data_IF_039104766873
#
_entry.id   IF_039104766873
#
_cell.length_a   1.000
_cell.length_b   1.000
_cell.length_c   1.000
_cell.angle_alpha   90.00
_cell.angle_beta   90.00
_cell.angle_gamma   90.00
#
_symmetry.space_group_name_H-M   'P 1'
#
loop_
_entity.id
_entity.type
_entity.pdbx_description
1 polymer ?
#
# COMPACT_ATOMS: atom_id res chain seq x y z
N UNK A 1 -18.01 -16.33 -38.98
CA UNK A 1 -16.97 -17.34 -38.10
C UNK A 1 -16.06 -16.19 -37.20
N UNK A 2 -15.93 -15.84 -35.65
CA UNK A 2 -15.18 -14.96 -35.57
C UNK A 2 -13.74 -15.79 -35.28
N UNK A 3 -12.90 -15.01 -35.44
CA UNK A 3 -11.54 -14.92 -35.34
C UNK A 3 -11.02 -15.76 -34.16
N UNK A 4 -10.50 -16.79 -33.77
CA UNK A 4 -10.08 -17.23 -32.56
C UNK A 4 -8.98 -15.89 -32.26
N UNK A 5 -9.28 -14.92 -31.17
CA UNK A 5 -8.50 -14.66 -30.51
C UNK A 5 -7.85 -15.83 -28.93
N UNK A 6 -6.37 -16.13 -29.51
CA UNK A 6 -5.67 -16.97 -28.51
C UNK A 6 -5.30 -15.75 -27.43
N UNK A 7 -5.42 -16.51 -25.85
CA UNK A 7 -5.06 -15.70 -24.85
C UNK A 7 -3.81 -15.10 -24.81
N UNK A 8 -3.25 -14.27 -24.07
CA UNK A 8 -2.00 -14.41 -24.01
C UNK A 8 -1.40 -15.07 -23.13
N UNK A 9 -0.02 -15.75 -23.81
CA UNK A 9 0.64 -16.96 -22.86
C UNK A 9 0.62 -16.98 -21.58
N UNK A 10 0.34 -15.28 -20.91
CA UNK A 10 1.26 -14.76 -19.38
C UNK A 10 -0.15 -15.31 -18.99
N UNK A 11 -1.69 -14.96 -19.20
CA UNK A 11 -3.24 -14.85 -18.97
C UNK A 11 -3.18 -16.10 -17.60
N UNK A 12 -2.62 -17.54 -17.92
CA UNK A 12 -2.82 -19.17 -16.98
C UNK A 12 -1.68 -18.76 -15.62
N UNK A 13 -0.90 -18.23 -16.22
CA UNK A 13 0.38 -18.09 -14.59
C UNK A 13 0.31 -17.13 -14.10
N UNK A 14 -0.02 -15.83 -14.29
CA UNK A 14 -0.73 -14.75 -13.35
C UNK A 14 -1.90 -15.28 -12.04
N UNK A 15 -2.94 -15.85 -12.94
CA UNK A 15 -4.46 -15.89 -12.03
C UNK A 15 -3.35 -17.52 -11.55
N UNK A 16 -2.89 -17.92 -11.65
CA UNK A 16 -2.15 -19.35 -10.80
C UNK A 16 -1.69 -18.59 -9.79
N UNK A 17 -0.90 -17.85 -9.82
CA UNK A 17 0.45 -17.21 -8.67
C UNK A 17 -0.96 -16.35 -7.91
N UNK A 18 -1.55 -15.57 -8.38
CA UNK A 18 -2.73 -14.94 -7.61
C UNK A 18 -3.01 -16.16 -6.82
N UNK A 19 -3.98 -17.45 -7.18
CA UNK A 19 -4.63 -18.20 -6.11
C UNK A 19 -4.05 -18.70 -4.94
N UNK A 20 -2.39 -19.23 -5.88
CA UNK A 20 -1.49 -19.33 -4.31
C UNK A 20 -1.40 -18.67 -3.51
N UNK A 21 -1.31 -17.00 -3.84
CA UNK A 21 -0.89 -16.16 -2.90
C UNK A 21 -2.29 -16.43 -2.08
N UNK A 22 -3.16 -16.11 -2.86
CA UNK A 22 -4.56 -16.01 -1.67
C UNK A 22 -4.79 -16.91 -0.78
N UNK A 23 -4.21 -18.34 -1.33
CA UNK A 23 -4.18 -19.63 -0.31
C UNK A 23 -3.28 -19.44 0.61
N UNK A 24 -2.20 -18.94 0.76
CA UNK A 24 -1.04 -18.89 1.61
C UNK A 24 -1.54 -17.59 2.53
N UNK A 25 -2.66 -16.39 2.30
CA UNK A 25 -3.38 -15.70 2.88
C UNK A 25 -4.19 -15.77 3.54
N UNK A 26 -4.93 -16.55 3.25
CA UNK A 26 -6.16 -17.40 3.79
C UNK A 26 -5.45 -18.16 5.23
N UNK A 27 -4.62 -19.10 4.71
CA UNK A 27 -3.82 -19.68 6.09
C UNK A 27 -3.81 -18.74 7.11
N UNK A 28 -3.12 -17.56 6.61
CA UNK A 28 -2.13 -17.14 7.76
C UNK A 28 -3.66 -16.10 8.61
N UNK A 29 -4.32 -15.73 7.71
CA UNK A 29 -5.58 -14.56 8.17
C UNK A 29 -6.76 -15.73 9.35
N UNK A 30 -6.52 -17.22 9.17
CA UNK A 30 -6.82 -17.95 9.70
C UNK A 30 -6.56 -18.07 11.18
N UNK A 31 -4.98 -18.35 10.84
CA UNK A 31 -4.61 -18.68 12.12
C UNK A 31 -3.74 -17.39 13.39
N UNK A 32 -3.83 -16.10 12.40
CA UNK A 32 -3.98 -15.18 13.05
C UNK A 32 -5.20 -14.11 14.16
N UNK A 33 -6.20 -15.00 13.33
CA UNK A 33 -7.50 -14.91 13.36
C UNK A 33 -7.73 -15.26 15.12
N UNK A 34 -7.59 -17.07 14.64
CA UNK A 34 -7.60 -17.80 16.42
C UNK A 34 -6.78 -17.47 17.29
N UNK A 35 -5.81 -17.05 16.92
CA UNK A 35 -4.72 -16.61 17.73
C UNK A 35 -5.06 -15.16 18.47
N UNK A 36 -5.38 -14.25 17.98
CA UNK A 36 -6.17 -13.00 18.47
C UNK A 36 -7.52 -13.24 19.41
N UNK A 37 -8.54 -14.53 18.52
CA UNK A 37 -9.63 -14.74 19.95
C UNK A 37 -8.90 -15.66 21.36
N UNK A 38 -8.01 -16.31 20.85
CA UNK A 38 -7.11 -16.75 22.70
C UNK A 38 -6.74 -15.78 23.29
N UNK A 39 -6.22 -15.03 22.57
CA UNK A 39 -5.44 -13.95 23.44
C UNK A 39 -6.25 -13.34 24.17
N UNK A 40 -7.71 -12.81 23.72
CA UNK A 40 -8.82 -12.26 24.14
C UNK A 40 -9.61 -12.91 25.20
N UNK A 41 -9.49 -14.37 25.22
CA UNK A 41 -9.47 -15.21 26.30
C UNK A 41 -8.86 -15.44 27.52
N UNK A 42 -6.92 -14.91 27.55
CA UNK A 42 -6.34 -14.94 28.62
C UNK A 42 -5.60 -16.37 28.29
N UNK A 43 -5.35 -17.33 27.15
CA UNK A 43 -5.08 -18.02 26.84
C UNK A 43 -3.61 -18.24 26.00
N UNK A 44 -2.90 -17.73 26.28
CA UNK A 44 -1.55 -17.47 25.57
C UNK A 44 -0.64 -18.39 26.16
N UNK A 45 0.20 -19.18 25.06
CA UNK A 45 1.44 -20.08 25.08
C UNK A 45 1.60 -20.20 23.71
N UNK A 46 2.34 -19.36 22.67
CA UNK A 46 2.16 -19.36 21.47
C UNK A 46 2.92 -18.64 20.56
N UNK A 47 4.05 -17.61 21.24
CA UNK A 47 5.02 -17.07 20.26
C UNK A 47 5.80 -17.82 19.87
N UNK A 48 6.27 -18.71 19.70
CA UNK A 48 7.36 -19.55 18.93
C UNK A 48 6.74 -20.21 17.96
N UNK A 49 5.50 -20.80 17.84
CA UNK A 49 4.77 -21.53 16.44
C UNK A 49 4.31 -20.58 16.25
N UNK A 50 3.60 -19.77 15.76
CA UNK A 50 3.11 -18.17 15.44
C UNK A 50 4.53 -17.85 14.33
N UNK A 51 5.58 -17.88 14.86
CA UNK A 51 6.88 -17.48 14.17
C UNK A 51 7.34 -18.30 13.29
N UNK A 52 7.50 -19.31 13.26
CA UNK A 52 7.51 -20.74 12.55
C UNK A 52 6.79 -20.93 11.68
N UNK A 53 5.37 -20.91 11.49
CA UNK A 53 3.83 -20.63 10.94
C UNK A 53 4.72 -19.45 9.66
N UNK A 54 4.82 -18.44 10.05
CA UNK A 54 5.34 -17.08 9.78
C UNK A 54 6.55 -17.52 8.70
N UNK A 55 7.08 -17.77 8.83
CA UNK A 55 8.58 -18.35 8.50
C UNK A 55 8.05 -19.49 7.41
N UNK A 56 7.83 -19.90 7.54
CA UNK A 56 7.09 -21.38 6.39
C UNK A 56 6.01 -20.74 5.48
N UNK A 57 5.27 -19.61 5.74
CA UNK A 57 4.62 -18.78 4.63
C UNK A 57 5.45 -17.71 4.05
N UNK A 58 6.38 -17.02 4.36
CA UNK A 58 7.41 -16.62 3.97
C UNK A 58 8.16 -17.13 2.77
N UNK A 59 8.76 -18.44 3.32
CA UNK A 59 9.80 -19.23 1.80
C UNK A 59 8.56 -19.74 1.34
N UNK A 60 7.19 -19.88 1.16
CA UNK A 60 6.58 -20.13 0.06
C UNK A 60 6.10 -18.78 -0.63
N UNK A 61 6.19 -17.92 -0.46
CA UNK A 61 6.10 -16.64 -1.19
C UNK A 61 7.44 -16.71 -1.96
N UNK A 62 8.89 -16.81 -1.08
CA UNK A 62 9.58 -16.33 -1.93
C UNK A 62 10.24 -17.46 -3.16
N UNK A 63 9.54 -19.04 -3.13
CA UNK A 63 9.54 -19.45 -3.98
C UNK A 63 8.53 -19.31 -4.69
N UNK A 64 7.61 -19.00 -4.87
CA UNK A 64 6.53 -18.32 -5.84
C UNK A 64 7.57 -17.31 -6.49
N UNK A 65 8.19 -16.11 -5.93
CA UNK A 65 8.48 -15.04 -6.96
C UNK A 65 9.35 -15.43 -7.71
N UNK A 66 10.53 -16.40 -7.19
CA UNK A 66 11.70 -16.93 -8.32
C UNK A 66 10.75 -17.08 -9.22
N UNK A 67 9.53 -17.86 -9.80
CA UNK A 67 8.57 -18.37 -11.00
C UNK A 67 7.91 -17.07 -11.29
N UNK A 68 8.06 -15.85 -10.80
CA UNK A 68 7.27 -14.69 -11.36
C UNK A 68 8.03 -13.60 -12.76
N UNK A 69 7.44 -13.11 -13.56
CA UNK A 69 8.30 -12.25 -14.69
C UNK A 69 8.76 -10.90 -13.67
N UNK A 70 9.74 -10.30 -13.90
CA UNK A 70 10.23 -9.32 -13.71
C UNK A 70 9.50 -8.21 -13.74
N UNK A 71 7.86 -7.97 -13.71
CA UNK A 71 7.27 -7.15 -13.97
C UNK A 71 7.15 -6.04 -15.02
N UNK A 72 6.84 -7.10 -16.15
CA UNK A 72 6.84 -6.19 -17.63
C UNK A 72 4.94 -5.73 -18.03
N UNK A 73 4.40 -6.40 -16.95
CA UNK A 73 2.69 -5.88 -17.74
C UNK A 73 2.07 -5.61 -16.55
N UNK A 74 0.57 -5.22 -16.40
CA UNK A 74 0.46 -4.36 -15.17
C UNK A 74 -0.09 -5.07 -14.32
N UNK A 75 -0.58 -6.33 -14.97
CA UNK A 75 -0.97 -7.66 -13.54
C UNK A 75 0.62 -8.17 -12.83
N UNK A 76 1.55 -8.34 -13.26
CA UNK A 76 2.59 -8.91 -13.01
C UNK A 76 3.35 -8.02 -11.56
N UNK A 77 3.01 -6.36 -12.02
CA UNK A 77 3.25 -5.68 -11.31
C UNK A 77 1.98 -5.61 -9.95
N UNK A 78 0.90 -5.57 -10.25
CA UNK A 78 0.17 -5.77 -9.27
C UNK A 78 -0.02 -7.37 -7.87
N UNK A 79 1.21 -8.50 -8.94
CA UNK A 79 1.16 -9.09 -7.90
C UNK A 79 2.55 -8.89 -7.18
N UNK A 80 3.56 -8.30 -7.82
CA UNK A 80 4.51 -8.12 -6.65
C UNK A 80 4.00 -7.47 -5.50
N UNK A 81 3.03 -6.11 -6.01
CA UNK A 81 2.63 -5.44 -4.83
C UNK A 81 1.81 -6.42 -4.05
N UNK A 82 0.97 -7.36 -4.39
CA UNK A 82 0.23 -8.24 -2.99
C UNK A 82 1.29 -9.07 -2.81
N UNK A 83 2.13 -9.52 -3.24
CA UNK A 83 3.63 -10.04 -2.17
C UNK A 83 4.13 -9.59 -1.63
N UNK A 84 4.24 -8.40 -1.72
CA UNK A 84 4.82 -7.46 -0.76
C UNK A 84 4.09 -7.17 0.56
N UNK A 85 2.97 -7.02 0.08
CA UNK A 85 1.78 -6.21 1.38
C UNK A 85 1.11 -7.98 1.81
N UNK A 86 1.60 -8.88 1.04
CA UNK A 86 1.38 -10.19 1.87
C UNK A 86 2.64 -10.69 3.20
N UNK A 87 3.96 -10.28 2.66
CA UNK A 87 4.96 -10.33 3.62
C UNK A 87 4.89 -9.50 4.95
N UNK A 88 4.72 -8.17 4.71
CA UNK A 88 4.16 -7.20 5.69
C UNK A 88 2.97 -7.90 6.50
N UNK A 89 1.74 -8.45 6.36
CA UNK A 89 0.87 -8.67 6.79
C UNK A 89 1.40 -10.00 7.45
N UNK A 90 2.18 -11.19 6.86
CA UNK A 90 2.54 -12.30 7.58
C UNK A 90 2.97 -11.45 8.97
N UNK A 91 4.47 -10.51 8.36
CA UNK A 91 5.35 -10.20 9.78
C UNK A 91 4.91 -8.88 10.51
N UNK A 92 3.80 -8.58 10.28
CA UNK A 92 3.08 -7.46 11.43
C UNK A 92 3.50 -7.54 12.77
N UNK A 93 2.51 -8.65 13.08
CA UNK A 93 2.51 -8.89 14.18
C UNK A 93 4.16 -9.27 15.39
N UNK A 94 4.98 -9.39 14.53
CA UNK A 94 6.48 -9.36 15.00
C UNK A 94 6.93 -8.21 15.43
N UNK A 95 6.40 -7.09 14.87
CA UNK A 95 7.45 -6.17 14.36
C UNK A 95 7.07 -4.82 15.70
N UNK A 96 5.33 -4.65 16.63
CA UNK A 96 5.55 -3.80 17.60
C UNK A 96 5.75 -4.60 18.89
N UNK A 97 6.68 -5.38 18.83
CA UNK A 97 7.26 -6.07 20.44
C UNK A 97 9.06 -5.76 20.50
N UNK A 98 9.29 -4.82 20.90
CA UNK A 98 10.26 -3.59 20.72
C UNK A 98 11.72 -4.84 21.56
N UNK A 99 11.74 -5.69 22.04
CA UNK A 99 12.07 -6.52 22.82
C UNK A 99 12.68 -7.61 21.77
N UNK A 100 11.96 -8.34 20.81
CA UNK A 100 12.15 -9.42 20.67
C UNK A 100 12.83 -9.65 19.32
N UNK A 101 14.11 -9.94 18.94
CA UNK A 101 14.63 -9.87 17.50
C UNK A 101 14.28 -11.80 17.21
N UNK A 102 13.05 -11.38 16.34
CA UNK A 102 12.20 -12.26 16.14
C UNK A 102 13.31 -13.11 14.62
N UNK A 103 14.50 -13.74 14.71
CA UNK A 103 15.36 -13.87 13.46
C UNK A 103 14.50 -15.11 12.93
N UNK A 104 14.71 -15.61 12.10
CA UNK A 104 14.25 -16.57 10.80
C UNK A 104 15.14 -18.07 11.09
N UNK A 105 15.62 -18.24 11.61
CA UNK A 105 16.26 -19.70 12.14
C UNK A 105 16.23 -20.82 10.40
N UNK A 106 15.55 -20.74 9.65
CA UNK A 106 15.61 -21.29 8.52
C UNK A 106 16.23 -21.06 7.57
N UNK A 107 16.76 -19.50 7.93
CA UNK A 107 17.62 -18.78 6.82
C UNK A 107 19.22 -18.58 7.14
N UNK A 108 20.23 -18.68 6.25
CA UNK A 108 21.21 -19.00 6.93
C UNK A 108 22.38 -17.93 7.21
N UNK A 109 21.41 -16.68 6.81
CA UNK A 109 22.01 -15.37 7.24
C UNK A 109 21.62 -14.96 8.49
N UNK A 110 22.65 -14.59 9.35
CA UNK A 110 22.32 -13.91 11.32
C UNK A 110 21.42 -12.41 10.73
N UNK A 111 21.16 -12.14 9.65
CA UNK A 111 20.44 -10.90 9.58
C UNK A 111 18.92 -11.36 9.17
N UNK A 112 18.66 -12.00 9.16
CA UNK A 112 17.12 -12.82 8.39
C UNK A 112 16.42 -12.62 9.41
N UNK A 113 15.28 -11.68 9.96
CA UNK A 113 14.20 -11.46 10.73
C UNK A 113 13.42 -11.07 10.25
N UNK A 114 11.75 -11.50 11.22
CA UNK A 114 11.00 -10.63 10.50
C UNK A 114 10.66 -9.31 10.45
N UNK A 115 11.39 -8.47 11.34
CA UNK A 115 11.85 -7.22 10.90
C UNK A 115 12.33 -6.44 9.63
N UNK A 116 13.62 -7.33 9.45
CA UNK A 116 14.27 -7.07 7.90
C UNK A 116 13.59 -7.36 6.74
N UNK A 117 12.63 -8.63 6.95
CA UNK A 117 11.67 -8.86 5.71
C UNK A 117 11.13 -7.80 5.50
N UNK A 118 10.22 -7.37 6.84
CA UNK A 118 8.98 -6.47 6.97
C UNK A 118 9.91 -5.13 6.12
N UNK A 119 10.90 -4.54 6.68
CA UNK A 119 11.23 -3.45 6.23
C UNK A 119 11.87 -3.30 4.50
N UNK A 120 11.81 -4.38 4.28
CA UNK A 120 12.89 -4.64 2.79
C UNK A 120 11.47 -4.63 2.00
N UNK A 121 10.46 -5.23 2.23
CA UNK A 121 9.12 -4.85 2.05
C UNK A 121 8.52 -3.76 1.61
N UNK A 122 8.48 -3.02 2.83
CA UNK A 122 8.34 -1.42 2.84
C UNK A 122 8.83 -0.83 1.60
N UNK A 123 9.95 -0.98 1.49
CA UNK A 123 11.26 -0.77 0.67
C UNK A 123 10.88 -0.70 -1.13
N UNK A 124 10.69 -2.12 -1.06
CA UNK A 124 10.27 -2.72 -2.31
C UNK A 124 8.77 -1.71 -2.75
N UNK A 125 7.62 -1.95 -1.30
CA UNK A 125 6.63 -1.05 -2.07
C UNK A 125 6.52 0.37 -2.83
N UNK A 126 7.74 1.02 -2.10
CA UNK A 126 7.87 2.40 -2.09
C UNK A 126 8.46 2.44 -3.67
N UNK A 127 9.53 1.62 -4.08
CA UNK A 127 9.73 1.56 -5.03
C UNK A 127 8.57 1.22 -6.41
N UNK A 128 7.89 0.16 -5.94
CA UNK A 128 7.11 -0.27 -6.88
C UNK A 128 6.01 0.86 -7.14
N UNK A 129 5.66 1.44 -5.95
CA UNK A 129 4.19 2.93 -5.94
C UNK A 129 4.96 3.57 -7.12
N UNK A 130 6.46 4.29 -6.51
CA UNK A 130 6.82 5.39 -7.72
C UNK A 130 7.02 4.45 -8.99
N UNK A 131 7.41 3.10 -9.80
CA UNK A 131 7.13 2.89 -10.74
C UNK A 131 6.23 3.08 -11.40
N UNK A 132 5.17 2.37 -10.98
CA UNK A 132 4.00 2.49 -10.91
C UNK A 132 3.55 3.69 -11.64
N UNK A 133 3.33 4.85 -10.62
CA UNK A 133 2.79 5.90 -10.87
C UNK A 133 3.56 7.07 -12.24
N UNK A 134 4.93 6.76 -12.82
CA UNK A 134 5.50 6.82 -13.71
C UNK A 134 4.63 5.82 -15.12
N UNK A 135 4.96 4.67 -14.90
CA UNK A 135 4.42 3.58 -15.91
C UNK A 135 3.36 3.00 -16.11
N UNK A 136 2.57 2.80 -15.33
CA UNK A 136 1.51 2.05 -14.92
C UNK A 136 0.59 2.42 -13.91
N UNK A 137 0.11 3.71 -14.13
CA UNK A 137 -0.59 4.53 -13.09
C UNK A 137 -1.98 4.09 -12.61
N UNK A 138 -2.72 3.21 -14.05
CA UNK A 138 -3.79 2.75 -13.79
C UNK A 138 -3.89 1.64 -12.55
N UNK A 139 -2.42 0.65 -12.20
CA UNK A 139 -2.22 -0.02 -11.23
C UNK A 139 -2.16 0.36 -9.98
N UNK A 140 -2.31 1.54 -9.38
CA UNK A 140 -2.01 2.18 -8.36
C UNK A 140 -4.26 2.64 -8.01
N UNK A 141 -4.84 2.28 -8.91
CA UNK A 141 -5.83 2.94 -8.59
C UNK A 141 -6.56 1.85 -8.66
N UNK A 142 -6.19 0.64 -8.90
CA UNK A 142 -6.83 -0.70 -7.98
C UNK A 142 -7.17 -0.75 -6.70
N UNK A 143 -8.18 -1.61 -6.38
CA UNK A 143 -8.57 -1.96 -5.06
C UNK A 143 -7.78 -2.87 -4.62
N UNK A 144 -7.22 -3.78 -5.07
CA UNK A 144 -6.23 -4.42 -4.91
C UNK A 144 -4.71 -4.33 -4.46
N UNK A 145 -4.48 -3.16 -4.84
CA UNK A 145 -3.12 -2.66 -4.42
C UNK A 145 -3.10 -1.69 -3.53
N UNK A 146 -4.33 -1.21 -3.25
CA UNK A 146 -4.79 -0.13 -1.91
C UNK A 146 -4.26 -0.26 -0.80
N UNK A 147 -3.87 -1.44 0.12
CA UNK A 147 -3.42 -2.12 0.95
C UNK A 147 -2.08 -1.83 1.23
N UNK A 148 -1.30 -1.95 0.12
CA UNK A 148 0.03 -1.41 0.07
C UNK A 148 0.19 0.03 0.19
N UNK A 149 -0.92 0.96 -0.22
CA UNK A 149 -0.86 2.30 0.08
C UNK A 149 -0.55 2.58 1.55
N UNK A 150 -1.85 2.06 2.09
CA UNK A 150 -2.00 2.49 3.65
C UNK A 150 -0.64 1.68 4.56
N UNK A 151 0.02 0.22 3.95
CA UNK A 151 1.10 -0.60 4.49
C UNK A 151 2.54 0.59 4.50
N UNK A 152 2.47 1.47 3.06
CA UNK A 152 3.61 2.23 3.19
C UNK A 152 3.10 3.66 3.74
N UNK A 153 1.96 4.18 3.62
CA UNK A 153 1.53 5.54 4.98
C UNK A 153 1.98 5.33 5.96
N UNK A 154 1.66 4.39 6.61
CA UNK A 154 1.65 4.04 8.32
C UNK A 154 3.04 3.65 8.30
N UNK A 155 3.82 3.40 7.63
CA UNK A 155 5.49 3.19 7.50
C UNK A 155 6.27 4.41 8.05
N UNK A 156 5.48 5.46 6.86
CA UNK A 156 6.14 6.64 6.73
C UNK A 156 5.95 7.98 8.09
N UNK A 157 4.58 7.54 8.30
CA UNK A 157 3.86 8.18 9.68
C UNK A 157 4.79 8.31 10.79
N UNK A 158 5.13 6.58 10.90
CA UNK A 158 6.33 6.17 11.97
C UNK A 158 7.80 6.58 12.15
N UNK A 159 8.40 6.63 10.57
CA UNK A 159 9.73 7.36 10.44
C UNK A 159 9.60 9.03 10.58
N UNK A 160 8.51 9.57 10.10
CA UNK A 160 8.29 10.76 10.35
C UNK A 160 8.24 11.46 11.89
N UNK A 161 7.28 10.33 12.82
CA UNK A 161 7.16 10.62 13.81
C UNK A 161 8.39 10.77 14.57
N UNK A 162 9.15 9.34 14.48
CA UNK A 162 10.60 8.86 14.93
C UNK A 162 11.51 10.12 14.64
N UNK A 163 11.77 10.69 13.77
CA UNK A 163 12.69 11.62 13.26
C UNK A 163 12.47 13.03 13.73
N UNK A 164 10.95 13.40 14.03
CA UNK A 164 10.41 14.86 14.60
C UNK A 164 11.15 14.73 16.34
N UNK A 165 10.56 12.98 16.81
CA UNK A 165 10.80 13.14 18.42
C UNK A 165 12.71 13.45 18.13
N UNK A 166 13.49 12.54 17.18
CA UNK A 166 14.84 13.05 17.39
C UNK A 166 15.34 14.09 17.30
N UNK A 167 14.66 15.04 16.74
CA UNK A 167 15.39 17.10 16.24
C UNK A 167 14.78 17.54 17.60
N UNK A 168 13.29 17.08 18.54
CA UNK A 168 13.16 17.57 19.52
C UNK A 168 14.11 17.68 20.85
N UNK A 169 14.83 16.40 20.81
CA UNK A 169 15.51 15.71 21.58
C UNK A 169 17.14 16.16 21.66
N UNK A 170 17.61 16.61 20.52
CA UNK A 170 19.21 16.91 20.14
C UNK A 170 19.16 18.12 19.64
N UNK A 171 20.17 18.94 20.56
CA UNK A 171 20.17 20.74 20.49
C UNK A 171 21.96 20.33 19.28
N UNK A 172 22.34 19.37 18.54
CA UNK A 172 23.15 19.13 17.81
C UNK A 172 22.41 18.30 16.56
N UNK A 173 22.06 18.85 16.38
CA UNK A 173 21.20 18.34 14.63
C UNK A 173 22.33 19.33 13.91
N UNK A 174 23.73 18.67 13.43
CA UNK A 174 24.45 18.53 12.00
C UNK A 174 24.95 17.99 11.05
N UNK A 175 25.08 16.64 11.51
CA UNK A 175 25.45 15.85 10.24
C UNK A 175 25.02 14.32 10.12
N UNK A 176 23.62 14.40 10.49
CA UNK A 176 22.37 13.43 10.14
C UNK A 176 21.52 14.20 9.11
N UNK A 177 21.65 13.72 8.10
CA UNK A 177 20.00 13.42 7.20
C UNK A 177 19.39 14.57 6.94
N UNK A 178 19.66 15.63 6.48
CA UNK A 178 18.78 16.63 5.24
C UNK A 178 18.32 16.03 4.04
N UNK A 179 18.89 14.29 3.44
CA UNK A 179 18.84 13.60 2.43
C UNK A 179 17.35 12.78 3.36
N UNK A 180 17.29 12.66 4.63
CA UNK A 180 16.37 11.51 5.11
C UNK A 180 15.03 11.86 5.52
N UNK A 181 15.01 12.96 6.10
CA UNK A 181 13.65 13.66 5.67
C UNK A 181 13.13 14.19 4.92
N UNK A 182 13.52 14.15 3.70
CA UNK A 182 12.71 13.80 2.48
C UNK A 182 11.97 12.73 1.75
N UNK A 183 13.00 11.44 2.20
CA UNK A 183 12.30 10.63 1.60
C UNK A 183 11.20 10.02 2.34
N UNK A 184 10.65 9.96 3.39
CA UNK A 184 9.13 9.42 4.30
C UNK A 184 8.29 10.17 3.55
N UNK A 185 8.22 11.93 3.43
CA UNK A 185 7.85 12.58 3.39
C UNK A 185 6.95 12.62 2.28
N UNK A 186 7.84 12.46 0.83
CA UNK A 186 7.59 11.97 -0.28
C UNK A 186 7.12 11.02 -0.76
N UNK A 187 7.15 9.66 -0.26
CA UNK A 187 6.43 8.63 0.05
C UNK A 187 5.19 8.59 0.42
N UNK A 188 4.62 9.51 1.62
CA UNK A 188 3.42 9.75 1.91
C UNK A 188 2.70 10.49 1.39
N UNK A 189 2.92 11.74 1.08
CA UNK A 189 2.57 12.66 -0.17
C UNK A 189 2.02 11.50 -1.44
N UNK A 190 3.21 10.99 -2.14
CA UNK A 190 2.62 9.36 -2.69
C UNK A 190 1.42 9.35 -2.49
N UNK A 191 1.48 8.44 -1.66
CA UNK A 191 0.16 7.53 -1.43
C UNK A 191 -1.06 8.34 -0.86
N UNK A 192 -0.77 9.59 -0.27
CA UNK A 192 -1.80 10.04 0.33
C UNK A 192 -2.39 10.69 -1.18
N UNK A 193 -2.11 11.28 -2.06
CA UNK A 193 -2.26 11.53 -2.99
C UNK A 193 -2.53 10.34 -4.31
N UNK A 194 -2.54 9.31 -4.20
CA UNK A 194 -3.01 7.62 -4.40
C UNK A 194 -4.32 7.38 -3.62
N UNK A 195 -4.35 7.57 -2.87
CA UNK A 195 -5.23 7.29 -1.53
C UNK A 195 -6.67 8.52 -1.97
N UNK A 196 -6.27 9.43 -2.28
CA UNK A 196 -7.91 10.45 -2.69
C UNK A 196 -8.54 10.05 -3.69
N UNK A 197 -7.22 10.03 -5.19
CA UNK A 197 -7.46 9.11 -6.27
C UNK A 197 -8.48 7.97 -6.07
N UNK A 198 -7.99 6.94 -5.02
CA UNK A 198 -9.10 5.73 -4.80
C UNK A 198 -10.14 5.89 -4.45
N UNK A 199 -10.57 7.06 -3.24
CA UNK A 199 -11.72 7.72 -2.76
C UNK A 199 -12.48 8.11 -3.93
N UNK A 200 -12.18 8.38 -5.12
CA UNK A 200 -13.51 8.75 -6.04
C UNK A 200 -13.69 7.71 -6.28
N UNK A 201 -13.02 6.40 -6.56
CA UNK A 201 -13.61 5.43 -7.13
C UNK A 201 -14.33 4.69 -6.24
N UNK A 202 -13.80 4.90 -4.68
CA UNK A 202 -14.39 3.84 -3.90
C UNK A 202 -14.43 4.37 -2.57
N UNK A 203 -15.94 5.30 -2.44
CA UNK A 203 -16.19 5.75 -0.87
C UNK A 203 -15.32 5.47 -0.03
N UNK A 204 -15.06 4.16 0.16
CA UNK A 204 -14.84 3.45 2.02
C UNK A 204 -12.97 4.00 2.05
N UNK A 205 -12.57 5.00 1.18
CA UNK A 205 -11.02 5.52 1.01
C UNK A 205 -11.04 6.58 1.78
N UNK A 206 -12.92 7.29 1.45
CA UNK A 206 -12.35 8.71 2.30
C UNK A 206 -11.87 9.01 3.71
N UNK A 207 -12.21 8.06 4.40
CA UNK A 207 -12.17 8.00 5.77
C UNK A 207 -10.96 7.12 6.03
N UNK A 208 -9.99 6.36 5.20
CA UNK A 208 -8.86 5.89 5.74
C UNK A 208 -7.91 7.34 5.01
N UNK A 209 -8.33 7.72 4.11
CA UNK A 209 -7.03 9.30 3.63
C UNK A 209 -7.27 10.06 4.77
N UNK A 210 -8.62 10.64 5.12
CA UNK A 210 -8.88 11.27 6.37
C UNK A 210 -8.49 11.09 7.97
N UNK A 211 -8.28 9.46 7.79
CA UNK A 211 -7.22 8.89 8.95
C UNK A 211 -5.89 9.07 8.99
N UNK A 212 -5.14 9.05 7.78
CA UNK A 212 -4.11 9.71 7.45
C UNK A 212 -3.13 10.73 7.25
N UNK A 213 -4.08 11.85 7.14
CA UNK A 213 -4.38 13.02 7.26
C UNK A 213 -3.95 12.85 8.86
N UNK A 214 -4.74 13.20 9.78
CA UNK A 214 -5.30 12.76 11.00
C UNK A 214 -4.45 12.70 12.15
N UNK A 215 -3.76 11.34 11.86
CA UNK A 215 -2.42 10.57 12.06
C UNK A 215 -1.07 11.55 12.32
N UNK A 216 -0.85 11.84 10.79
CA UNK A 216 0.12 13.02 10.37
C UNK A 216 0.26 14.32 11.20
N UNK A 217 -0.64 14.88 11.36
CA UNK A 217 -1.21 15.78 12.24
C UNK A 217 -1.23 15.54 13.76
N UNK A 218 -1.72 14.47 14.42
CA UNK A 218 -1.47 14.27 15.53
C UNK A 218 0.23 14.02 16.13
N UNK A 219 0.74 13.22 15.16
CA UNK A 219 2.07 13.20 15.24
C UNK A 219 3.03 15.00 14.68
N UNK A 220 2.63 15.43 14.72
CA UNK A 220 3.39 16.97 14.57
C UNK A 220 4.03 16.84 13.18
N UNK A 221 3.96 15.93 12.04
CA UNK A 221 4.64 16.07 11.16
C UNK A 221 3.95 16.64 10.03
N UNK A 222 2.58 17.34 9.89
CA UNK A 222 1.84 18.00 9.04
C UNK A 222 1.52 18.92 10.01
N UNK A 223 1.37 20.35 9.78
CA UNK A 223 1.15 21.32 10.42
C UNK A 223 -0.70 21.43 9.99
N UNK A 224 -1.09 22.41 10.49
CA UNK A 224 -2.91 22.33 10.74
C UNK A 224 -3.31 23.10 9.33
N UNK A 225 -2.71 23.96 8.89
CA UNK A 225 -2.73 24.62 7.41
C UNK A 225 -2.94 23.53 5.96
N UNK A 226 -1.79 22.83 5.99
CA UNK A 226 -1.78 21.47 5.57
C UNK A 226 -3.08 20.58 5.25
N UNK A 227 -2.84 19.99 6.73
CA UNK A 227 -3.75 19.36 7.14
C UNK A 227 -5.55 19.58 6.44
N UNK A 228 -5.80 21.23 7.13
CA UNK A 228 -7.01 21.28 6.42
C UNK A 228 -7.17 21.24 4.59
N UNK A 229 -6.09 21.89 4.21
CA UNK A 229 -5.98 21.67 2.77
C UNK A 229 -6.29 20.40 2.71
N UNK A 230 -5.60 19.63 2.75
CA UNK A 230 -5.47 18.11 2.51
C UNK A 230 -7.07 17.65 2.56
N UNK A 231 -7.53 17.95 3.95
CA UNK A 231 -9.32 17.71 4.13
C UNK A 231 -10.16 18.21 3.47
N UNK A 232 -10.21 19.67 2.95
CA UNK A 232 -11.39 20.17 1.96
C UNK A 232 -10.69 18.93 0.35
N UNK A 233 -9.42 19.32 0.31
CA UNK A 233 -9.26 18.32 -1.34
C UNK A 233 -9.98 17.26 -0.99
N UNK A 234 -9.80 16.41 -0.15
CA UNK A 234 -10.57 14.93 0.03
C UNK A 234 -12.21 15.22 -0.01
N UNK A 235 -12.44 16.36 0.24
CA UNK A 235 -13.85 16.43 0.27
C UNK A 235 -14.61 16.93 -1.06
N UNK A 236 -13.81 17.68 -1.73
CA UNK A 236 -13.74 18.30 -2.90
C UNK A 236 -13.79 17.24 -4.34
N UNK A 237 -12.88 16.22 -4.28
CA UNK A 237 -12.98 15.03 -5.46
C UNK A 237 -13.37 14.27 -4.58
N UNK A 238 -13.99 13.63 -3.85
CA UNK A 238 -14.71 13.03 -3.61
C UNK A 238 -16.79 13.18 -4.24
N UNK A 239 -17.04 14.47 -3.83
CA UNK A 239 -17.92 14.95 -4.80
C UNK A 239 -18.47 15.40 -6.39
N UNK A 240 -17.27 15.35 -6.99
CA UNK A 240 -17.02 15.65 -8.34
C UNK A 240 -18.00 14.37 -8.70
N UNK A 241 -17.60 12.91 -8.51
CA UNK A 241 -17.84 11.65 -9.00
C UNK A 241 -19.56 11.66 -8.40
N UNK A 242 -20.28 12.13 -7.13
CA UNK A 242 -21.43 12.18 -7.33
C UNK A 242 -22.31 12.56 -8.13
N UNK A 243 -21.49 14.33 -8.86
CA UNK A 243 -21.96 14.82 -9.84
C UNK A 243 -21.73 14.24 -10.90
N UNK A 244 -21.48 12.82 -11.04
CA UNK A 244 -21.85 12.34 -12.66
C UNK A 244 -23.30 12.38 -12.89
N UNK A 245 -24.37 13.32 -12.78
CA UNK A 245 -25.49 13.37 -13.31
C UNK A 245 -25.04 13.59 -14.80
N UNK A 246 -25.47 12.30 -15.72
CA UNK A 246 -25.75 12.97 -17.03
C UNK A 246 -26.61 14.05 -17.19
N UNK A 247 -25.59 14.95 -18.47
CA UNK A 247 -26.61 15.79 -19.19
C UNK A 247 -27.97 14.77 -19.76
N UNK A 248 -29.06 15.33 -19.42
CA UNK A 248 -30.33 15.32 -19.82
C UNK A 248 -30.65 16.01 -20.73
N UNK A 249 -30.85 16.13 -22.17
CA UNK A 249 -31.06 16.63 -22.96
C UNK A 249 -32.16 17.46 -22.38
N UNK A 250 -33.19 18.91 -22.94
CA UNK A 250 -34.16 19.47 -22.60
C UNK A 250 -35.44 18.04 -23.08
N UNK A 251 -34.88 17.39 -24.02
CA UNK A 251 -36.17 16.12 -24.37
C UNK A 251 -36.19 15.41 -23.39
N UNK A 252 -35.38 14.82 -22.15
CA UNK A 252 -35.51 13.53 -21.44
C UNK A 252 -34.70 12.58 -21.81
N UNK A 253 -33.67 12.46 -23.00
CA UNK A 253 -33.16 11.11 -23.63
C UNK A 253 -31.59 11.09 -22.97
N UNK A 254 -31.42 10.01 -23.25
CA UNK A 254 -30.07 9.80 -22.35
C UNK A 254 -29.01 9.82 -23.36
N UNK A 255 -28.11 11.22 -23.13
CA UNK A 255 -26.63 11.13 -24.07
C UNK A 255 -25.67 10.43 -23.84
N UNK A 256 -25.28 8.97 -24.72
CA UNK A 256 -24.18 8.34 -24.22
C UNK A 256 -23.16 9.01 -24.67
N UNK A 257 -22.32 9.59 -23.44
CA UNK A 257 -20.76 9.82 -23.25
C UNK A 257 -20.24 8.65 -23.52
N UNK A 258 -19.53 8.92 -24.68
CA UNK A 258 -18.54 7.93 -24.74
C UNK A 258 -17.54 7.74 -23.27
N UNK A 259 -17.08 6.76 -23.22
CA UNK A 259 -16.48 6.26 -21.48
C UNK A 259 -14.96 6.47 -21.70
N UNK A 260 -14.52 7.54 -22.88
CA UNK A 260 -13.11 8.44 -22.77
C UNK A 260 -13.12 9.31 -21.95
N UNK A 261 -13.58 10.33 -21.59
CA UNK A 261 -14.09 11.24 -20.76
C UNK A 261 -13.91 10.68 -19.10
N UNK A 262 -14.40 10.04 -18.43
CA UNK A 262 -13.94 9.63 -17.26
C UNK A 262 -12.23 9.61 -16.90
N UNK A 263 -11.67 9.02 -18.15
CA UNK A 263 -10.26 8.43 -17.91
C UNK A 263 -8.83 9.44 -18.44
N UNK A 264 -9.76 10.55 -18.73
CA UNK A 264 -9.25 12.24 -19.26
C UNK A 264 -8.85 12.51 -17.69
N UNK A 265 -10.07 12.55 -16.60
CA UNK A 265 -10.25 13.38 -16.04
C UNK A 265 -8.81 12.18 -14.85
N UNK A 266 -8.75 11.00 -14.88
CA UNK A 266 -7.63 9.92 -14.36
C UNK A 266 -6.82 10.98 -14.73
N UNK A 267 -5.95 10.64 -15.58
CA UNK A 267 -5.20 11.25 -16.12
C UNK A 267 -4.60 12.76 -16.03
N UNK A 268 -5.60 13.62 -15.64
CA UNK A 268 -5.55 15.25 -15.47
C UNK A 268 -5.09 15.18 -13.75
N UNK A 269 -5.66 14.49 -13.35
CA UNK A 269 -5.36 14.33 -11.32
C UNK A 269 -4.25 13.33 -11.33
N UNK A 270 -3.55 12.26 -12.20
CA UNK A 270 -2.77 11.70 -11.83
C UNK A 270 -1.38 12.60 -11.99
N UNK A 271 -1.55 13.18 -13.13
CA UNK A 271 -0.47 14.22 -14.07
C UNK A 271 -0.52 15.99 -13.17
N UNK A 272 -1.60 16.04 -13.07
CA UNK A 272 -1.70 17.85 -12.56
C UNK A 272 -1.57 18.16 -11.27
N UNK A 273 -1.03 17.04 -10.28
CA UNK A 273 -0.47 17.20 -8.93
C UNK A 273 0.69 17.42 -8.99
N UNK A 274 1.24 18.53 -9.66
CA UNK A 274 2.96 18.45 -10.40
C UNK A 274 3.42 19.13 -8.30
N UNK A 275 3.81 18.13 -7.78
CA UNK A 275 4.04 18.95 -6.49
C UNK A 275 5.87 19.34 -7.19
N UNK A 276 5.86 20.07 -7.14
CA UNK A 276 7.52 20.84 -7.68
C UNK A 276 8.19 20.41 -6.35
N UNK A 277 9.49 19.50 -6.48
CA UNK A 277 10.08 18.87 -5.52
C UNK A 277 11.06 19.78 -5.93
N UNK A 278 11.26 21.38 -5.10
CA UNK A 278 12.49 22.15 -5.16
C UNK A 278 13.54 21.70 -4.29
#
# INVERSE_FOLDING_TARGET
MWPPHPLPDFCGKTFTSLCKLSQVMQEVASVYFNQRLACQQGQSNESNFALSFAESKFQKLLAMTDSLSPGNTDHDVVLHILVHTAIIDIFQPFINKESETHNLPSFASPYSSARAAFGASIKQLQRLMVICRWQNPRVLAMVSTNTALVHVSNAMLRDGALQAATLSSNEHGGLLGQGYEAEWRSYFLLCLSNCQVSAMCYPAFKPVCRGLVAMAMQDGIMGYSEATSWMAAIDEHASRVRFGSQPTDDSGDRIHTTKSEEWTTFHQVTWGNDYVVD
#
